data_IF_520370110737
#
_entry.id   IF_520370110737
#
_cell.length_a   1.000
_cell.length_b   1.000
_cell.length_c   1.000
_cell.angle_alpha   90.00
_cell.angle_beta   90.00
_cell.angle_gamma   90.00
#
_symmetry.space_group_name_H-M   'P 1'
#
loop_
_entity.id
_entity.type
_entity.pdbx_description
1 polymer ?
#
# COMPACT_ATOMS: atom_id res chain seq x y z
N UNK A 1 21.72 -41.08 23.84
CA UNK A 1 22.64 -39.39 23.78
C UNK A 1 21.75 -39.37 22.52
N UNK A 2 20.40 -38.55 23.00
CA UNK A 2 19.73 -37.90 21.67
C UNK A 2 20.31 -36.58 21.72
N UNK A 3 20.79 -35.42 20.83
CA UNK A 3 21.01 -34.10 20.78
C UNK A 3 19.81 -33.63 20.71
N UNK A 4 19.21 -32.94 21.34
CA UNK A 4 18.00 -32.22 21.29
C UNK A 4 19.06 -30.68 21.16
N UNK A 5 19.16 -30.88 19.38
CA UNK A 5 19.40 -29.49 18.63
C UNK A 5 17.96 -28.82 18.99
N UNK A 6 17.74 -28.38 19.92
CA UNK A 6 16.68 -26.98 19.90
C UNK A 6 17.04 -26.36 19.67
N UNK A 7 17.76 -25.63 19.02
CA UNK A 7 18.25 -24.17 18.44
C UNK A 7 17.00 -23.36 19.18
N UNK A 8 17.66 -21.86 19.87
CA UNK A 8 17.05 -21.38 20.43
C UNK A 8 16.60 -20.40 19.35
N UNK A 9 14.93 -20.02 18.66
CA UNK A 9 14.14 -19.57 17.67
C UNK A 9 14.84 -18.16 18.47
N UNK A 10 15.21 -16.89 17.52
CA UNK A 10 15.99 -15.90 17.39
C UNK A 10 15.00 -15.16 18.39
N UNK A 11 15.26 -14.78 19.71
CA UNK A 11 14.60 -14.01 20.27
C UNK A 11 14.91 -12.25 20.18
N UNK A 12 14.15 -11.90 18.83
CA UNK A 12 14.45 -10.13 18.77
C UNK A 12 13.81 -10.04 19.88
N UNK A 13 14.70 -8.98 20.27
CA UNK A 13 14.72 -8.20 21.47
C UNK A 13 13.57 -7.26 21.38
N UNK A 14 12.79 -6.96 22.29
CA UNK A 14 11.81 -6.22 22.34
C UNK A 14 12.29 -4.77 22.01
N UNK A 15 13.87 -4.37 22.10
CA UNK A 15 14.41 -2.95 21.25
C UNK A 15 14.28 -3.34 19.30
N UNK A 16 14.95 -4.48 18.82
CA UNK A 16 14.98 -4.31 17.86
C UNK A 16 13.03 -4.63 17.30
N UNK A 17 12.50 -5.30 17.97
CA UNK A 17 11.03 -5.72 17.42
C UNK A 17 10.38 -3.84 17.34
N UNK A 18 10.67 -2.87 18.43
CA UNK A 18 10.24 -1.64 18.48
C UNK A 18 10.39 -0.81 16.94
N UNK A 19 11.98 -1.20 16.91
CA UNK A 19 12.65 -0.31 15.49
C UNK A 19 12.09 -0.97 14.26
N UNK A 20 11.96 -2.47 14.82
CA UNK A 20 11.01 -2.77 12.89
C UNK A 20 9.79 -2.06 12.62
N UNK A 21 9.05 -1.82 13.63
CA UNK A 21 7.95 -1.36 13.58
C UNK A 21 8.14 0.10 13.21
N UNK A 22 9.06 0.93 13.79
CA UNK A 22 9.13 2.32 13.65
C UNK A 22 9.40 2.63 12.18
N UNK A 23 10.26 1.69 11.94
CA UNK A 23 10.62 1.39 10.09
C UNK A 23 10.13 1.38 9.40
N UNK A 24 8.76 0.37 9.78
CA UNK A 24 7.37 -0.28 8.67
C UNK A 24 6.61 1.54 8.89
N UNK A 25 6.06 1.67 10.08
CA UNK A 25 5.40 2.86 9.70
C UNK A 25 5.71 3.75 9.37
N UNK A 26 6.71 4.12 9.22
CA UNK A 26 7.67 5.15 8.15
C UNK A 26 7.58 4.72 6.75
N UNK A 27 7.87 3.60 6.27
CA UNK A 27 7.65 3.35 5.42
C UNK A 27 6.31 3.42 4.71
N UNK A 28 5.47 2.52 5.58
CA UNK A 28 4.04 2.96 5.19
C UNK A 28 3.51 4.18 4.99
N UNK A 29 3.61 5.12 5.78
CA UNK A 29 3.77 6.81 5.43
C UNK A 29 4.36 7.19 4.74
N UNK A 30 5.14 7.31 4.19
CA UNK A 30 5.80 8.06 3.41
C UNK A 30 5.42 7.48 1.92
N UNK A 31 5.23 5.68 1.65
CA UNK A 31 4.38 5.46 0.18
C UNK A 31 3.05 5.88 -0.04
N UNK A 32 2.59 5.57 1.65
CA UNK A 32 0.27 6.41 1.60
C UNK A 32 0.90 7.84 1.33
N UNK A 33 1.84 8.64 1.50
CA UNK A 33 1.44 10.26 1.23
C UNK A 33 2.08 9.88 -0.57
N UNK A 34 2.78 9.24 -0.98
CA UNK A 34 3.13 9.57 -2.55
C UNK A 34 2.51 9.13 -2.83
N UNK A 35 1.57 7.20 -3.01
CA UNK A 35 0.47 6.56 -3.51
C UNK A 35 -0.79 7.87 -3.32
N UNK A 36 -0.89 8.40 -2.50
CA UNK A 36 -2.62 9.43 -2.36
C UNK A 36 -2.36 10.26 -3.08
N UNK A 37 -0.80 10.90 -2.87
CA UNK A 37 -0.87 12.61 -3.79
C UNK A 37 -1.16 11.91 -5.43
N UNK A 38 -0.96 10.68 -5.73
CA UNK A 38 -0.36 10.27 -7.01
C UNK A 38 -1.94 10.32 -7.59
N UNK A 39 -2.84 9.29 -6.83
CA UNK A 39 -4.26 9.13 -6.73
C UNK A 39 -4.81 10.83 -6.77
N UNK A 40 -4.79 11.42 -5.90
CA UNK A 40 -5.49 12.72 -5.77
C UNK A 40 -5.09 13.31 -7.12
N UNK A 41 -4.41 13.58 -7.96
CA UNK A 41 -3.62 14.57 -8.95
C UNK A 41 -4.47 13.70 -10.18
N UNK A 42 -4.51 11.97 -10.39
CA UNK A 42 -5.16 11.41 -11.27
C UNK A 42 -6.55 11.40 -10.86
N UNK A 43 -6.86 11.16 -10.26
CA UNK A 43 -8.80 11.96 -9.77
C UNK A 43 -9.06 13.22 -10.66
N UNK A 44 -8.11 14.22 -10.26
CA UNK A 44 -8.51 16.12 -10.55
C UNK A 44 -8.47 15.84 -11.96
N UNK A 45 -7.73 15.10 -12.88
CA UNK A 45 -7.19 15.37 -14.27
C UNK A 45 -8.69 14.38 -14.71
N UNK A 46 -8.70 12.87 -13.89
CA UNK A 46 -9.99 12.43 -14.72
C UNK A 46 -11.60 13.45 -14.89
N UNK A 47 -11.52 13.49 -13.62
CA UNK A 47 -12.46 14.77 -13.27
C UNK A 47 -12.86 16.49 -14.19
N UNK A 48 -11.60 16.81 -14.41
CA UNK A 48 -11.43 18.10 -15.27
C UNK A 48 -12.13 16.80 -17.14
N UNK A 49 -11.58 16.16 -17.17
CA UNK A 49 -11.73 15.42 -18.73
C UNK A 49 -13.07 15.08 -18.48
N UNK A 50 -13.78 14.42 -17.74
CA UNK A 50 -15.03 14.01 -17.40
C UNK A 50 -15.99 15.15 -17.79
N UNK A 51 -15.87 16.26 -17.26
CA UNK A 51 -16.77 17.82 -17.03
C UNK A 51 -16.31 18.50 -18.18
N UNK A 52 -15.82 18.46 -19.10
CA UNK A 52 -16.02 18.65 -20.07
C UNK A 52 -17.31 18.76 -20.96
N UNK A 53 -17.83 19.87 -21.45
CA UNK A 53 -19.20 19.54 -22.45
C UNK A 53 -19.55 18.57 -23.52
N UNK A 54 -18.02 18.73 -24.65
CA UNK A 54 -18.15 18.54 -25.69
C UNK A 54 -16.71 17.41 -25.76
N UNK A 55 -17.03 16.33 -25.00
CA UNK A 55 -15.94 15.39 -25.13
C UNK A 55 -15.32 14.59 -26.31
N UNK A 56 -15.04 14.98 -27.04
CA UNK A 56 -14.53 13.68 -28.45
C UNK A 56 -14.11 12.37 -27.73
N UNK A 57 -14.26 11.52 -28.69
CA UNK A 57 -13.96 9.83 -28.54
C UNK A 57 -12.40 9.48 -27.66
N UNK A 58 -11.49 10.92 -28.32
CA UNK A 58 -10.47 10.47 -27.33
C UNK A 58 -10.19 11.35 -26.03
N UNK A 59 -10.30 12.14 -25.45
CA UNK A 59 -10.76 12.35 -24.44
C UNK A 59 -11.49 11.82 -22.99
N UNK A 60 -12.88 10.93 -24.03
CA UNK A 60 -13.29 9.98 -23.08
C UNK A 60 -11.98 8.49 -22.95
N UNK A 61 -11.18 8.09 -24.00
CA UNK A 61 -10.17 7.29 -23.99
C UNK A 61 -9.09 7.82 -22.55
N UNK A 62 -9.02 9.00 -22.88
CA UNK A 62 -7.77 9.99 -21.83
C UNK A 62 -8.28 9.51 -19.94
N UNK A 63 -9.72 9.69 -20.30
CA UNK A 63 -10.30 9.29 -18.82
C UNK A 63 -10.60 8.04 -18.38
N UNK A 64 -10.59 7.39 -18.90
CA UNK A 64 -10.67 5.68 -19.14
C UNK A 64 -9.32 5.78 -18.59
N UNK A 65 -8.54 5.89 -19.32
CA UNK A 65 -6.78 5.55 -18.89
C UNK A 65 -6.50 5.87 -17.50
N UNK A 66 -6.86 7.23 -17.05
CA UNK A 66 -6.52 7.88 -15.82
C UNK A 66 -7.48 7.19 -14.80
N UNK A 67 -8.56 6.58 -15.00
CA UNK A 67 -9.17 5.84 -14.08
C UNK A 67 -8.71 4.23 -14.35
N UNK A 68 -7.91 3.54 -14.75
CA UNK A 68 -7.07 2.61 -14.84
C UNK A 68 -5.79 2.63 -13.89
N UNK A 69 -5.45 3.80 -14.39
CA UNK A 69 -3.78 4.44 -13.66
C UNK A 69 -4.40 4.30 -12.27
N UNK A 70 -5.79 5.18 -11.78
CA UNK A 70 -5.91 5.13 -10.15
C UNK A 70 -5.93 3.97 -9.75
N UNK A 71 -6.79 2.58 -10.00
CA UNK A 71 -6.91 1.84 -9.94
C UNK A 71 -6.28 0.90 -9.58
N UNK A 72 -4.59 0.86 -10.70
CA UNK A 72 -3.63 0.18 -10.14
C UNK A 72 -2.67 0.90 -9.00
N UNK A 73 -2.63 2.05 -8.76
CA UNK A 73 -1.81 2.80 -7.82
C UNK A 73 -2.34 2.62 -6.53
N UNK A 74 -3.80 2.47 -6.43
CA UNK A 74 -4.92 2.35 -5.56
C UNK A 74 -4.32 0.57 -4.83
N UNK A 75 -4.21 -0.59 -5.75
CA UNK A 75 -4.18 -1.63 -5.31
C UNK A 75 -2.66 -1.67 -5.01
N UNK A 76 -1.37 -1.07 -5.52
CA UNK A 76 -0.42 -0.88 -5.22
C UNK A 76 0.08 -0.17 -3.82
N UNK A 77 -0.71 0.57 -3.67
CA UNK A 77 -0.52 0.56 -1.98
C UNK A 77 -1.19 0.04 -1.38
N UNK A 78 -2.35 -0.33 -1.69
CA UNK A 78 -2.71 -1.59 -0.61
C UNK A 78 -2.25 -2.60 -0.02
N UNK A 79 -1.74 -2.99 -1.41
CA UNK A 79 -0.33 -4.39 -1.40
C UNK A 79 0.63 -4.01 -0.72
N UNK A 80 1.52 -2.89 -0.74
CA UNK A 80 2.33 -2.05 0.08
C UNK A 80 1.98 -2.28 1.75
N UNK A 81 1.02 -1.79 2.26
CA UNK A 81 0.78 -1.81 3.51
C UNK A 81 0.54 -2.99 3.99
N UNK A 82 0.16 -3.98 3.30
CA UNK A 82 -0.53 -5.45 3.46
C UNK A 82 0.95 -6.64 3.75
N UNK A 83 1.50 -5.91 2.56
CA UNK A 83 3.29 -6.79 2.70
C UNK A 83 4.12 -6.31 4.26
N UNK A 84 3.74 -4.67 4.11
CA UNK A 84 4.63 -4.16 5.06
C UNK A 84 3.56 -4.79 6.31
N UNK A 85 2.69 -4.88 6.61
CA UNK A 85 1.77 -5.75 7.69
C UNK A 85 2.22 -6.97 8.34
N UNK A 86 2.31 -7.72 7.56
CA UNK A 86 2.62 -9.20 7.54
C UNK A 86 4.11 -9.67 7.62
N UNK A 87 4.42 -8.75 7.15
CA UNK A 87 5.96 -8.84 7.58
C UNK A 87 6.50 -8.68 9.47
N UNK A 88 5.43 -7.75 9.48
CA UNK A 88 5.18 -7.75 10.93
C UNK A 88 4.39 -8.79 11.52
N UNK A 89 3.20 -9.65 11.44
CA UNK A 89 2.78 -9.99 11.94
C UNK A 89 1.56 -9.74 12.14
N UNK A 90 0.96 -8.36 12.36
CA UNK A 90 -0.02 -7.16 12.28
C UNK A 90 -0.83 -7.17 11.38
N UNK A 91 -0.49 -8.00 10.46
CA UNK A 91 -1.65 -7.95 9.43
C UNK A 91 -3.24 -7.89 9.76
N UNK A 92 -4.06 -7.32 8.84
CA UNK A 92 -5.29 -7.57 9.04
C UNK A 92 -5.88 -8.82 8.46
N UNK A 93 -6.29 -9.58 9.46
CA UNK A 93 -7.31 -10.72 9.11
C UNK A 93 -8.83 -10.68 9.50
N UNK A 94 -9.41 -10.58 8.05
CA UNK A 94 -11.19 -10.85 8.51
C UNK A 94 -11.69 -11.71 9.55
N UNK A 95 -12.36 -11.26 10.87
CA UNK A 95 -12.75 -12.18 11.96
C UNK A 95 -12.09 -11.73 12.79
N UNK A 96 -10.96 -11.32 13.19
CA UNK A 96 -10.14 -11.24 14.05
C UNK A 96 -10.85 -9.95 15.14
N UNK A 97 -11.72 -9.93 15.74
CA UNK A 97 -12.13 -8.79 16.78
C UNK A 97 -11.06 -8.93 17.85
#
# INVERSE_FOLDING_TARGET
MIENNDQPQTITSLKERIQQLETSIKDIDANSQEGLSNISVLTRMAEILLKSVDKTSGEISDAIQALIIIRTKAGELENCINSQAELLGCNWVEGRE
#
